data_IF_859147801606
#
_entry.id   IF_859147801606
#
_cell.length_a   1.000
_cell.length_b   1.000
_cell.length_c   1.000
_cell.angle_alpha   90.00
_cell.angle_beta   90.00
_cell.angle_gamma   90.00
#
_symmetry.space_group_name_H-M   'P 1'
#
loop_
_entity.id
_entity.type
_entity.pdbx_description
1 polymer ?
#
# COMPACT_ATOMS: atom_id res chain seq x y z
N UNK A 1 -31.92 58.78 -11.29
CA UNK A 1 -32.43 57.53 -11.34
C UNK A 1 -30.96 56.28 -12.27
N UNK A 2 -30.46 55.12 -11.77
CA UNK A 2 -29.31 54.82 -12.48
C UNK A 2 -30.09 53.89 -13.49
N UNK A 3 -29.67 53.89 -15.11
CA UNK A 3 -30.18 52.24 -15.78
C UNK A 3 -29.33 51.72 -15.76
N UNK A 4 -29.82 50.54 -15.11
CA UNK A 4 -29.00 48.77 -15.30
C UNK A 4 -28.89 48.76 -16.82
N UNK A 5 -27.52 48.40 -17.01
CA UNK A 5 -27.17 47.54 -17.98
C UNK A 5 -27.14 46.36 -18.39
N UNK A 6 -27.86 45.60 -18.23
CA UNK A 6 -27.72 44.38 -18.73
C UNK A 6 -27.17 43.39 -19.56
N UNK A 7 -25.85 43.70 -19.57
CA UNK A 7 -24.94 42.92 -20.62
C UNK A 7 -24.09 41.80 -20.09
N UNK A 8 -24.40 40.24 -20.11
CA UNK A 8 -23.62 39.11 -19.96
C UNK A 8 -23.81 38.31 -19.71
N UNK A 9 -24.63 37.46 -20.23
CA UNK A 9 -24.89 35.91 -20.07
C UNK A 9 -24.83 35.28 -21.92
N UNK A 10 -23.61 34.72 -22.44
CA UNK A 10 -23.83 33.81 -23.13
C UNK A 10 -22.44 33.34 -23.30
N UNK A 11 -21.84 32.69 -22.52
CA UNK A 11 -20.33 31.96 -22.62
C UNK A 11 -19.61 31.03 -22.32
N UNK A 12 -20.44 29.56 -22.63
CA UNK A 12 -20.71 28.32 -22.32
C UNK A 12 -21.47 27.56 -23.20
N UNK A 13 -20.39 27.38 -24.39
CA UNK A 13 -20.40 26.57 -25.51
C UNK A 13 -18.95 26.52 -26.41
N UNK A 14 -17.76 25.77 -25.77
CA UNK A 14 -16.93 25.38 -26.26
C UNK A 14 -15.84 24.54 -25.25
N UNK A 15 -16.39 23.69 -25.42
CA UNK A 15 -15.82 22.78 -25.05
C UNK A 15 -16.51 20.93 -25.11
N UNK A 16 -17.35 20.73 -26.13
CA UNK A 16 -17.50 18.97 -26.62
C UNK A 16 -17.34 18.91 -27.81
N UNK A 17 -16.31 18.14 -27.97
CA UNK A 17 -15.76 17.12 -28.80
C UNK A 17 -14.06 17.23 -29.49
N UNK A 18 -13.28 16.18 -28.19
CA UNK A 18 -12.31 15.70 -28.21
C UNK A 18 -13.00 13.84 -29.19
N UNK A 19 -12.99 14.09 -30.11
CA UNK A 19 -13.79 12.92 -31.13
C UNK A 19 -12.28 11.73 -30.84
N UNK A 20 -12.29 10.92 -29.66
CA UNK A 20 -10.78 9.95 -29.45
C UNK A 20 -11.10 8.92 -30.62
N UNK A 21 -10.61 8.96 -31.92
CA UNK A 21 -10.77 8.36 -32.86
C UNK A 21 -9.64 7.01 -32.79
N UNK A 22 -8.97 6.95 -31.74
CA UNK A 22 -8.17 6.00 -31.19
C UNK A 22 -8.79 4.74 -31.16
N UNK A 23 -8.45 4.06 -32.55
CA UNK A 23 -9.00 2.44 -32.44
C UNK A 23 -7.93 1.83 -31.18
N UNK A 24 -8.52 1.43 -30.12
CA UNK A 24 -8.36 0.28 -29.55
C UNK A 24 -7.38 -0.73 -30.32
N UNK A 25 -6.19 -1.03 -30.44
CA UNK A 25 -5.87 -2.09 -31.26
C UNK A 25 -4.59 -3.14 -30.54
N UNK A 26 -5.76 -3.62 -30.13
CA UNK A 26 -5.29 -5.39 -29.12
C UNK A 26 -3.72 -5.75 -29.68
N UNK A 27 -2.73 -6.00 -29.25
CA UNK A 27 -1.80 -6.38 -29.59
C UNK A 27 -2.30 -8.19 -29.92
N UNK A 28 -2.05 -8.81 -31.28
CA UNK A 28 -2.71 -10.22 -31.53
C UNK A 28 -1.84 -11.13 -30.61
N UNK A 29 -2.02 -12.43 -30.89
CA UNK A 29 -1.55 -12.95 -29.52
C UNK A 29 -0.20 -13.65 -30.19
N UNK A 30 0.89 -13.20 -29.46
CA UNK A 30 2.16 -13.83 -29.59
C UNK A 30 2.29 -15.29 -29.10
N UNK A 31 2.09 -15.95 -30.09
CA UNK A 31 2.27 -17.88 -30.44
C UNK A 31 3.38 -18.31 -30.03
N UNK A 32 4.28 -17.58 -29.05
CA UNK A 32 5.58 -18.43 -28.37
C UNK A 32 4.90 -18.95 -27.19
N UNK A 33 4.81 -20.45 -27.05
CA UNK A 33 4.20 -21.19 -26.17
C UNK A 33 5.31 -20.75 -24.66
N UNK A 34 4.93 -20.11 -23.88
CA UNK A 34 5.53 -19.92 -22.46
C UNK A 34 5.93 -21.28 -22.24
N UNK A 35 7.28 -21.48 -21.95
CA UNK A 35 7.46 -22.65 -20.95
C UNK A 35 6.68 -23.12 -19.82
N UNK A 36 6.22 -24.11 -19.59
CA UNK A 36 5.44 -24.46 -18.58
C UNK A 36 6.19 -24.14 -17.07
N UNK A 37 6.19 -22.58 -16.67
CA UNK A 37 6.91 -22.09 -15.69
C UNK A 37 5.81 -22.55 -14.52
N UNK A 38 6.49 -23.34 -13.18
CA UNK A 38 5.11 -23.42 -12.52
C UNK A 38 4.45 -22.42 -11.86
N UNK A 39 3.14 -22.02 -12.26
CA UNK A 39 1.84 -20.98 -11.98
C UNK A 39 2.34 -21.00 -10.30
N UNK A 40 3.56 -20.31 -9.69
CA UNK A 40 3.32 -20.02 -8.24
C UNK A 40 2.59 -18.92 -7.51
N UNK A 41 1.35 -19.16 -7.20
CA UNK A 41 -0.08 -18.27 -6.29
C UNK A 41 0.91 -17.55 -5.83
N UNK A 42 0.50 -16.25 -5.56
CA UNK A 42 0.95 -15.41 -4.29
C UNK A 42 0.86 -16.27 -3.46
N UNK A 43 1.76 -16.09 -2.09
CA UNK A 43 1.05 -16.52 -0.80
C UNK A 43 0.78 -14.78 -0.03
N UNK A 44 -0.58 -15.45 0.03
CA UNK A 44 -1.77 -14.22 1.35
C UNK A 44 -0.42 -14.09 1.80
N UNK A 45 0.09 -12.91 2.21
CA UNK A 45 0.83 -11.93 3.24
C UNK A 45 -0.50 -11.63 4.27
N UNK A 46 0.08 -11.73 5.53
CA UNK A 46 -0.93 -11.36 6.29
C UNK A 46 -0.34 -10.60 7.27
N UNK A 47 -0.95 -9.65 7.94
CA UNK A 47 -0.52 -8.40 9.03
C UNK A 47 0.43 -9.23 10.01
N UNK A 48 1.55 -8.48 10.14
CA UNK A 48 3.04 -8.73 10.95
C UNK A 48 2.58 -7.87 12.43
N UNK A 49 2.73 -8.51 13.60
CA UNK A 49 2.47 -7.41 14.54
C UNK A 49 3.99 -6.63 15.36
N UNK A 50 3.56 -5.70 15.38
CA UNK A 50 4.66 -4.80 15.89
C UNK A 50 4.70 -4.71 17.12
N UNK A 51 5.06 -5.36 18.00
CA UNK A 51 4.98 -5.81 19.55
C UNK A 51 5.88 -4.94 20.48
N UNK A 52 5.56 -4.15 21.17
CA UNK A 52 6.38 -3.24 21.90
C UNK A 52 6.61 -1.43 21.15
N UNK A 53 5.77 -1.36 20.04
CA UNK A 53 5.63 -0.03 19.16
C UNK A 53 6.54 -0.52 18.22
N UNK A 54 6.59 0.68 17.64
CA UNK A 54 8.26 0.83 16.23
C UNK A 54 8.58 2.10 16.02
N UNK A 55 9.53 2.38 15.37
CA UNK A 55 10.12 3.68 15.30
C UNK A 55 10.00 3.47 13.54
N UNK A 56 10.32 5.31 13.26
CA UNK A 56 10.67 5.37 11.74
C UNK A 56 11.62 6.34 11.58
N UNK A 57 12.72 5.87 11.39
CA UNK A 57 14.16 6.81 11.32
C UNK A 57 14.54 6.52 9.57
N UNK A 58 14.45 7.69 8.80
CA UNK A 58 14.94 7.92 7.44
C UNK A 58 14.70 6.68 6.40
N UNK A 59 13.40 6.91 6.29
CA UNK A 59 12.42 5.79 5.82
C UNK A 59 12.61 4.33 6.36
N UNK A 60 13.51 3.81 7.21
CA UNK A 60 12.69 2.47 7.88
C UNK A 60 12.34 2.59 8.76
N UNK A 61 11.75 1.65 8.76
CA UNK A 61 10.74 1.61 10.29
C UNK A 61 11.34 0.14 11.13
N UNK A 62 11.61 0.06 12.45
CA UNK A 62 12.35 -0.63 12.88
C UNK A 62 11.04 -0.97 14.25
N UNK A 63 10.98 -1.99 14.63
CA UNK A 63 10.35 -2.99 15.51
C UNK A 63 10.44 -3.97 16.16
N UNK A 64 9.46 -4.58 16.62
CA UNK A 64 10.10 -6.16 17.13
C UNK A 64 8.67 -6.58 16.56
N UNK A 65 8.98 -8.17 16.09
CA UNK A 65 7.77 -8.99 16.27
C UNK A 65 7.94 -10.21 16.68
N UNK A 66 6.74 -11.16 16.88
CA UNK A 66 6.96 -12.34 17.36
C UNK A 66 8.11 -13.46 16.72
N UNK A 67 8.81 -13.93 17.48
CA UNK A 67 10.05 -14.92 16.29
C UNK A 67 9.01 -16.19 15.76
N UNK A 68 8.28 -16.26 15.99
CA UNK A 68 7.32 -18.35 16.08
C UNK A 68 7.64 -19.39 15.91
N UNK A 69 9.28 -19.29 16.25
CA UNK A 69 9.68 -20.01 16.08
C UNK A 69 10.58 -20.21 14.80
N UNK A 70 10.65 -19.21 13.88
CA UNK A 70 10.90 -19.09 12.20
C UNK A 70 11.71 -17.56 12.64
N UNK A 71 12.93 -18.02 11.57
CA UNK A 71 13.54 -16.62 11.76
C UNK A 71 12.74 -15.83 11.19
N UNK A 72 12.93 -14.46 11.67
CA UNK A 72 12.24 -13.53 11.10
C UNK A 72 12.54 -13.08 9.86
N UNK A 73 13.72 -12.94 9.15
CA UNK A 73 14.21 -12.46 8.21
C UNK A 73 13.50 -13.62 6.87
N UNK A 74 12.87 -14.43 7.28
CA UNK A 74 11.76 -15.39 6.33
C UNK A 74 10.56 -14.86 6.28
N UNK A 75 9.91 -13.97 6.76
CA UNK A 75 8.78 -13.50 7.02
C UNK A 75 8.74 -12.71 5.52
N UNK A 76 9.25 -12.66 4.76
CA UNK A 76 8.73 -11.84 3.31
C UNK A 76 7.89 -10.51 4.05
N UNK A 77 8.46 -9.74 4.51
CA UNK A 77 7.62 -8.66 5.16
C UNK A 77 8.05 -7.56 4.30
N UNK A 78 6.99 -7.20 4.15
CA UNK A 78 6.29 -4.97 3.03
C UNK A 78 5.80 -4.64 3.98
N UNK A 79 6.19 -3.21 3.28
CA UNK A 79 5.09 -1.80 3.52
C UNK A 79 3.80 -2.31 2.59
N UNK A 80 2.28 -1.69 2.81
CA UNK A 80 1.14 -1.95 1.93
C UNK A 80 0.65 -0.48 2.38
N UNK A 81 -0.33 0.08 1.85
CA UNK A 81 -1.58 0.97 1.65
C UNK A 81 -2.30 0.43 2.13
N UNK A 82 -2.91 0.52 3.69
CA UNK A 82 -4.49 0.16 4.18
C UNK A 82 -5.41 1.47 3.70
N UNK A 83 -6.77 1.16 3.77
CA UNK A 83 -7.63 2.19 4.13
C UNK A 83 -8.58 2.08 5.25
N UNK A 84 -8.92 2.70 6.50
CA UNK A 84 -9.45 2.51 7.31
C UNK A 84 -10.83 3.40 7.32
N UNK A 85 -11.76 2.98 6.91
CA UNK A 85 -12.84 4.37 6.60
C UNK A 85 -11.71 5.49 5.53
N UNK A 86 -11.65 6.69 5.96
CA UNK A 86 -11.07 8.11 5.23
C UNK A 86 -9.40 7.93 5.32
N UNK A 87 -9.14 7.15 6.43
CA UNK A 87 -7.99 7.11 6.98
C UNK A 87 -6.85 6.43 6.24
N UNK A 88 -5.84 6.86 6.12
CA UNK A 88 -4.85 5.60 5.43
C UNK A 88 -3.87 5.24 6.28
N UNK A 89 -3.22 3.87 6.14
CA UNK A 89 -2.89 3.15 7.42
C UNK A 89 -1.61 2.66 6.78
N UNK A 90 -0.26 2.83 7.20
CA UNK A 90 0.51 2.00 7.00
C UNK A 90 0.85 0.46 7.21
N UNK A 91 0.29 -0.36 6.34
CA UNK A 91 0.09 -1.98 6.89
C UNK A 91 1.49 -2.96 6.96
N UNK A 92 2.09 -3.61 7.74
CA UNK A 92 3.59 -4.04 7.87
C UNK A 92 2.38 -5.45 7.33
N UNK A 93 2.48 -6.33 6.50
CA UNK A 93 2.60 -7.70 6.54
C UNK A 93 3.71 -8.57 5.57
N UNK A 94 3.10 -9.55 6.01
CA UNK A 94 4.45 -11.20 6.17
C UNK A 94 4.00 -12.23 5.58
N UNK A 95 4.61 -13.11 5.82
CA UNK A 95 4.42 -15.02 5.39
C UNK A 95 3.94 -15.40 7.00
N UNK A 96 3.78 -14.32 7.64
CA UNK A 96 3.43 -14.42 9.32
C UNK A 96 2.23 -15.67 9.55
N UNK A 97 2.42 -16.93 9.63
CA UNK A 97 1.65 -17.84 10.14
C UNK A 97 1.06 -17.54 12.05
N UNK A 98 -0.02 -16.76 11.46
CA UNK A 98 -0.51 -16.48 13.33
C UNK A 98 -0.68 -17.86 14.02
N UNK A 99 -1.11 -19.02 13.61
CA UNK A 99 -1.34 -20.01 13.99
C UNK A 99 -0.03 -20.85 14.77
N UNK A 100 1.43 -19.87 14.70
CA UNK A 100 2.96 -20.78 15.48
C UNK A 100 3.01 -19.73 16.09
N UNK A 101 2.37 -18.59 16.85
CA UNK A 101 3.02 -17.67 17.56
C UNK A 101 2.63 -18.11 19.38
N UNK A 102 3.07 -19.14 19.83
CA UNK A 102 2.93 -19.76 20.84
C UNK A 102 4.10 -19.61 22.02
N UNK A 103 5.27 -18.61 21.33
CA UNK A 103 6.10 -18.69 21.51
C UNK A 103 6.32 -17.18 22.51
N UNK A 104 6.06 -16.74 23.53
CA UNK A 104 6.45 -15.22 23.93
C UNK A 104 7.72 -14.70 23.70
N UNK A 105 8.50 -15.07 22.62
CA UNK A 105 9.93 -14.59 22.30
C UNK A 105 9.31 -13.78 21.14
N UNK A 106 9.88 -12.30 21.04
CA UNK A 106 10.12 -11.23 20.20
C UNK A 106 11.43 -11.14 19.92
N UNK A 107 11.86 -10.96 18.49
CA UNK A 107 12.67 -10.71 17.84
C UNK A 107 12.54 -8.93 16.80
N UNK A 108 13.95 -8.61 16.52
CA UNK A 108 13.69 -7.16 15.99
C UNK A 108 13.35 -7.68 14.13
N UNK A 109 12.69 -6.60 13.66
CA UNK A 109 12.32 -6.65 12.40
C UNK A 109 12.55 -4.88 12.17
N UNK A 110 13.46 -5.00 10.34
CA UNK A 110 13.54 -3.36 9.80
C UNK A 110 13.11 -4.00 8.42
N UNK A 111 11.86 -2.85 8.27
CA UNK A 111 11.51 -2.58 6.69
C UNK A 111 11.59 -1.53 6.38
N UNK A 112 12.39 -1.20 5.06
CA UNK A 112 12.24 -0.19 4.43
C UNK A 112 11.41 0.14 2.98
N UNK A 113 11.18 1.46 3.80
CA UNK A 113 9.76 2.23 3.31
C UNK A 113 10.12 2.70 1.99
N UNK A 114 10.89 2.70 1.71
CA UNK A 114 11.82 3.56 0.33
C UNK A 114 10.52 3.17 -0.78
N UNK A 115 10.17 2.24 -1.28
CA UNK A 115 9.45 1.76 -2.26
C UNK A 115 8.07 2.10 -1.83
N UNK A 116 7.57 2.00 -0.66
CA UNK A 116 6.69 2.27 -0.52
C UNK A 116 6.05 4.13 -0.79
N UNK A 117 6.57 4.85 0.18
CA UNK A 117 7.18 6.47 -0.21
C UNK A 117 7.17 6.79 -1.12
N UNK A 118 7.92 6.14 -1.96
CA UNK A 118 8.15 6.10 -3.58
C UNK A 118 6.69 6.29 -4.52
N UNK A 119 6.03 5.72 -3.96
CA UNK A 119 4.84 5.12 -4.88
C UNK A 119 3.20 5.51 -4.47
N UNK A 120 3.96 6.82 -2.99
CA UNK A 120 2.63 7.07 -1.96
C UNK A 120 2.44 8.56 -2.48
N UNK A 121 0.95 8.85 -2.57
CA UNK A 121 1.08 10.95 -2.49
C UNK A 121 1.27 10.73 -1.37
N UNK A 122 2.06 12.62 -1.55
CA UNK A 122 2.38 13.20 -0.43
C UNK A 122 1.28 13.31 0.25
N UNK A 123 0.05 13.61 0.27
CA UNK A 123 -1.14 14.09 0.93
C UNK A 123 -1.52 12.76 1.92
N UNK A 124 -1.24 11.72 1.14
CA UNK A 124 -1.11 10.09 2.28
C UNK A 124 -0.27 10.00 2.99
N UNK A 125 0.99 10.08 2.87
CA UNK A 125 1.85 10.32 3.66
C UNK A 125 1.90 11.64 5.19
N UNK A 126 1.40 12.54 4.80
CA UNK A 126 0.98 13.39 5.99
C UNK A 126 0.13 13.08 6.86
N UNK A 127 -0.81 11.77 6.78
CA UNK A 127 -1.67 11.43 7.57
C UNK A 127 -1.88 10.21 8.10
N UNK A 128 -0.48 9.27 7.38
CA UNK A 128 -0.37 7.75 7.65
C UNK A 128 -0.59 7.39 9.46
N UNK A 129 -1.40 6.04 9.64
CA UNK A 129 -0.78 6.04 10.87
C UNK A 129 -0.38 4.26 10.99
N UNK A 130 0.20 3.65 11.66
CA UNK A 130 0.90 2.27 11.37
C UNK A 130 -0.34 1.52 12.07
N UNK A 131 -1.00 0.61 11.18
CA UNK A 131 -2.19 -0.20 11.42
C UNK A 131 -2.09 -1.45 12.56
N UNK A 132 -0.45 -1.92 12.73
CA UNK A 132 -0.80 -3.42 13.07
C UNK A 132 0.28 -3.25 14.40
N UNK A 133 0.25 -1.78 15.21
CA UNK A 133 0.54 -1.89 16.36
C UNK A 133 0.04 -3.03 17.71
N UNK A 134 0.70 -4.08 18.14
CA UNK A 134 0.42 -4.68 19.28
C UNK A 134 1.08 -4.45 20.22
N UNK A 135 0.07 -4.17 21.47
CA UNK A 135 0.56 -3.66 22.98
C UNK A 135 1.44 -5.14 23.63
N UNK A 136 2.09 -4.77 24.28
CA UNK A 136 3.31 -6.11 25.14
C UNK A 136 2.06 -6.45 26.32
N UNK A 137 1.94 -8.18 25.75
CA UNK A 137 1.39 -8.75 26.69
C UNK A 137 2.52 -9.03 27.95
N UNK A 138 2.78 -8.50 28.79
CA UNK A 138 3.36 -8.90 30.00
C UNK A 138 3.08 -9.49 30.85
#
# INVERSE_FOLDING_TARGET
MKTIKILGLLAFATSMTVAANNAIVFPGPSNTAVENAPVVFPVDKTPVPLVGGYQIENGILTSSTYNCGINISDLDIEAKLKWDGATPQLLIVGTYKGIMCRSGVTGPISVDLSKFIQRTPTYILDRLVVANHAPLNL
#
